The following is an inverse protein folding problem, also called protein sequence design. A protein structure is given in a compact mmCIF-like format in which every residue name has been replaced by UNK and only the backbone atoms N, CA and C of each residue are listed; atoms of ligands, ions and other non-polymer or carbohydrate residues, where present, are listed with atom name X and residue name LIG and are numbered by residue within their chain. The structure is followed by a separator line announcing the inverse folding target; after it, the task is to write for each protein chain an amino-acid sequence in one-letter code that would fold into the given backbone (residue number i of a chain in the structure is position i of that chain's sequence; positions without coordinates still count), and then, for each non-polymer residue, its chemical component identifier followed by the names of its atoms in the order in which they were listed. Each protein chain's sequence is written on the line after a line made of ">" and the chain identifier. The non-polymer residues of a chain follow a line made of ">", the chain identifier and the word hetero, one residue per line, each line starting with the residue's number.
data_IF_787484808928
#
_entry.id   IF_787484808928
#
_cell.length_a   1.000
_cell.length_b   1.000
_cell.length_c   1.000
_cell.angle_alpha   90.00
_cell.angle_beta   90.00
_cell.angle_gamma   90.00
#
_symmetry.space_group_name_H-M   'P 1'
#
loop_
_entity.id
_entity.type
_entity.pdbx_description
1 polymer ?
#
# COMPACT_ATOMS: atom_id res chain seq x y z
N UNK A 1 9.11 4.49 -13.40
CA UNK A 1 9.30 4.07 -12.07
C UNK A 1 10.29 4.02 -11.03
N UNK A 2 11.41 4.34 -11.27
CA UNK A 2 12.72 4.98 -10.20
C UNK A 2 12.11 6.30 -9.34
N UNK A 3 10.96 6.90 -9.89
CA UNK A 3 10.83 8.78 -9.18
C UNK A 3 9.99 8.00 -8.41
N UNK A 4 9.03 7.08 -8.42
CA UNK A 4 7.90 6.79 -7.85
C UNK A 4 8.15 6.01 -6.59
N UNK A 5 9.23 5.38 -6.82
CA UNK A 5 9.92 4.78 -5.96
C UNK A 5 11.05 5.34 -4.82
N UNK A 6 11.51 6.60 -5.38
CA UNK A 6 12.38 7.83 -4.48
C UNK A 6 11.54 8.37 -3.65
N UNK A 7 10.35 8.60 -4.44
CA UNK A 7 9.27 9.35 -3.67
C UNK A 7 8.69 8.80 -2.42
N UNK A 8 8.13 7.57 -2.68
CA UNK A 8 8.10 6.46 -1.27
C UNK A 8 8.49 6.83 -0.49
N UNK A 9 10.51 6.70 -0.96
CA UNK A 9 11.26 6.55 -0.07
C UNK A 9 11.64 7.84 0.83
N UNK A 10 11.31 8.69 -0.08
CA UNK A 10 11.21 10.10 0.92
C UNK A 10 10.12 11.04 1.64
N UNK A 11 8.98 10.71 1.53
CA UNK A 11 7.64 11.10 1.88
C UNK A 11 6.91 9.81 2.45
N UNK A 12 7.14 8.90 2.37
CA UNK A 12 5.54 7.74 3.07
C UNK A 12 6.79 7.21 4.63
N UNK A 13 5.82 7.43 5.38
CA UNK A 13 6.43 7.05 6.85
C UNK A 13 6.38 5.58 6.76
N UNK A 14 5.45 4.68 5.96
CA UNK A 14 5.52 3.79 5.47
C UNK A 14 4.17 3.15 4.43
N UNK A 15 4.65 1.78 4.13
CA UNK A 15 3.76 1.26 2.72
C UNK A 15 3.55 0.17 3.13
N UNK A 16 2.31 -0.17 2.75
CA UNK A 16 1.28 -1.08 2.64
C UNK A 16 0.52 -1.81 0.97
N UNK A 17 1.23 -2.85 1.12
CA UNK A 17 0.71 -3.37 -0.31
C UNK A 17 -0.13 -4.40 -0.57
N UNK A 18 -0.98 -4.70 -1.22
CA UNK A 18 -2.10 -5.19 -1.68
C UNK A 18 -1.37 -6.60 -2.52
N UNK A 19 -1.60 -7.85 -2.58
CA UNK A 19 -1.21 -8.94 -3.22
C UNK A 19 -1.62 -8.63 -4.71
N UNK A 20 -0.55 -8.88 -5.36
CA UNK A 20 -0.82 -9.39 -6.88
C UNK A 20 0.71 -9.70 -7.92
N UNK A 21 0.44 -9.15 -8.82
CA UNK A 21 1.28 -9.38 -10.25
C UNK A 21 2.13 -8.14 -10.21
N UNK A 22 1.49 -7.14 -10.10
CA UNK A 22 1.93 -6.07 -9.99
C UNK A 22 3.18 -5.24 -8.95
N UNK A 23 2.56 -5.96 -7.88
CA UNK A 23 3.40 -6.01 -6.42
C UNK A 23 4.96 -6.45 -6.14
N UNK A 24 5.27 -7.50 -7.11
CA UNK A 24 6.40 -8.12 -6.81
C UNK A 24 7.39 -7.52 -7.75
N UNK A 25 7.34 -7.17 -8.91
CA UNK A 25 8.10 -6.04 -9.45
C UNK A 25 8.24 -5.37 -9.07
N UNK A 26 7.28 -4.23 -8.32
CA UNK A 26 7.17 -3.03 -7.54
C UNK A 26 8.75 -3.09 -6.39
N UNK A 27 8.26 -4.22 -5.70
CA UNK A 27 9.06 -4.40 -4.63
C UNK A 27 10.45 -4.89 -4.67
N UNK A 28 10.32 -5.34 -5.81
CA UNK A 28 12.28 -5.81 -6.71
C UNK A 28 12.67 -4.79 -6.90
N UNK A 29 11.76 -3.81 -7.55
CA UNK A 29 12.53 -2.50 -8.16
C UNK A 29 12.90 -1.65 -6.55
N UNK A 30 11.90 -1.40 -5.78
CA UNK A 30 12.25 -0.71 -4.09
C UNK A 30 13.55 -1.40 -3.70
N UNK A 31 13.49 -2.30 -3.87
CA UNK A 31 14.75 -3.28 -2.84
C UNK A 31 16.05 -3.04 -2.99
N UNK A 32 16.02 -2.52 -4.90
CA UNK A 32 16.93 -2.12 -5.44
C UNK A 32 17.46 -0.85 -5.25
N UNK A 33 16.61 0.11 -4.98
CA UNK A 33 16.48 2.14 -4.92
C UNK A 33 16.67 1.81 -3.11
N UNK A 34 16.32 0.82 -2.61
CA UNK A 34 16.27 1.12 -1.19
C UNK A 34 17.50 0.31 -0.84
N UNK A 35 18.61 1.43 -0.58
CA UNK A 35 20.00 0.71 0.52
C UNK A 35 19.51 0.77 2.11
N UNK A 36 17.98 0.89 2.48
CA UNK A 36 17.90 0.54 4.19
C UNK A 36 17.17 -0.49 4.16
N UNK A 37 17.76 -1.16 4.78
CA UNK A 37 16.83 -2.77 5.48
C UNK A 37 15.77 -2.52 6.23
N UNK A 38 15.96 -1.25 6.89
CA UNK A 38 14.70 -1.04 7.81
C UNK A 38 13.41 -0.48 7.35
N UNK A 39 13.50 -0.06 5.77
CA UNK A 39 11.91 0.51 5.52
C UNK A 39 11.09 -1.09 5.37
N UNK A 40 10.42 -1.31 6.40
CA UNK A 40 9.90 -2.83 5.79
C UNK A 40 8.67 -2.22 5.35
N UNK A 41 8.47 -2.93 4.23
CA UNK A 41 7.48 -3.32 3.07
C UNK A 41 6.15 -4.33 3.82
N UNK A 42 5.16 -4.05 4.13
CA UNK A 42 4.12 -5.19 4.44
C UNK A 42 3.34 -6.04 2.99
N UNK A 43 3.09 -6.83 2.58
CA UNK A 43 2.32 -7.63 1.84
C UNK A 43 1.25 -8.19 2.19
N UNK A 44 -0.26 -7.45 1.72
CA UNK A 44 -1.28 -8.25 2.62
C UNK A 44 -2.09 -8.81 1.35
N UNK A 45 -3.16 -9.57 2.07
CA UNK A 45 -4.40 -9.83 0.87
C UNK A 45 -5.70 -9.41 0.68
N UNK A 46 -5.87 -8.54 1.73
CA UNK A 46 -7.09 -8.09 1.64
C UNK A 46 -6.82 -6.73 2.06
N UNK A 47 -7.94 -5.97 1.16
CA UNK A 47 -8.16 -4.43 1.88
C UNK A 47 -8.63 -4.16 3.24
N UNK A 48 -9.08 -4.68 4.27
CA UNK A 48 -9.59 -5.02 5.35
C UNK A 48 -8.17 -4.79 5.95
N UNK A 49 -7.56 -5.98 6.11
CA UNK A 49 -6.42 -6.00 7.08
C UNK A 49 -5.36 -4.90 6.17
N UNK A 50 -5.02 -4.53 5.20
CA UNK A 50 -4.57 -2.90 5.09
C UNK A 50 -5.07 -1.83 5.62
N UNK A 51 -6.03 -1.58 5.60
CA UNK A 51 -6.80 -0.62 6.18
C UNK A 51 -6.67 -0.45 7.96
N UNK A 52 -6.68 -1.86 8.46
CA UNK A 52 -6.38 -2.01 9.63
C UNK A 52 -4.76 -2.09 10.11
N UNK A 53 -3.93 -2.46 9.85
CA UNK A 53 -2.17 -2.20 9.59
C UNK A 53 -2.03 -0.91 9.13
N UNK A 54 -2.44 0.09 8.60
CA UNK A 54 -2.13 1.50 8.21
C UNK A 54 -2.78 2.22 9.40
N UNK A 55 -3.91 1.97 9.54
CA UNK A 55 -4.89 2.68 11.20
C UNK A 55 -3.13 2.58 12.19
N UNK A 56 -3.10 1.37 12.76
CA UNK A 56 -2.31 0.77 13.79
C UNK A 56 -0.97 1.16 13.60
N UNK A 57 -0.29 1.32 12.48
CA UNK A 57 0.60 2.27 12.23
C UNK A 57 1.02 4.11 12.37
N UNK A 58 -0.57 4.19 12.17
CA UNK A 58 -0.51 5.78 12.13
C UNK A 58 -0.34 6.64 13.33
N UNK A 59 0.05 7.92 13.35
CA UNK A 59 -0.37 8.61 14.68
C UNK A 59 -1.77 9.66 14.21
N UNK A 60 -1.77 10.27 15.10
CA UNK A 60 -2.30 11.36 15.27
C UNK A 60 -1.98 12.50 14.03
N UNK A 61 -2.58 12.61 13.50
CA UNK A 61 -2.42 13.81 11.94
C UNK A 61 -2.24 13.45 10.90
N UNK A 62 -1.43 11.97 11.00
CA UNK A 62 -1.14 11.06 9.66
C UNK A 62 -2.17 11.40 8.63
N UNK A 63 -1.77 11.01 7.31
CA UNK A 63 -2.57 11.09 6.23
C UNK A 63 -2.41 9.57 5.66
N UNK A 64 -3.72 8.76 5.77
CA UNK A 64 -3.58 7.35 4.97
C UNK A 64 -3.80 7.29 3.33
N UNK A 65 -3.09 7.25 2.37
CA UNK A 65 -3.45 7.25 1.61
C UNK A 65 -3.31 5.71 0.62
N UNK A 66 -4.36 5.80 -0.38
CA UNK A 66 -4.88 4.65 -0.79
C UNK A 66 -4.51 5.09 -2.11
N UNK A 67 -3.01 4.73 -2.95
CA UNK A 67 -2.55 4.88 -4.22
C UNK A 67 -1.92 3.78 -4.58
N UNK A 68 -2.78 3.13 -5.78
CA UNK A 68 -2.83 1.66 -6.15
C UNK A 68 -1.23 1.53 -7.11
N UNK A 69 -1.42 2.30 -7.69
CA UNK A 69 0.08 2.20 -9.00
C UNK A 69 -0.42 1.51 -10.17
N UNK A 70 -1.36 0.69 -10.19
CA UNK A 70 -1.26 -0.72 -11.22
C UNK A 70 -2.78 -1.06 -11.04
N UNK A 71 -2.98 -1.86 -12.32
CA UNK A 71 -4.36 -2.68 -11.72
C UNK A 71 -4.15 -4.08 -10.84
N UNK A 72 -4.92 -3.80 -9.49
CA UNK A 72 -4.63 -4.79 -8.89
C UNK A 72 -5.89 -6.12 -9.58
N UNK A 73 -5.23 -7.19 -10.72
CA UNK A 73 -5.68 -8.35 -10.79
C UNK A 73 -6.41 -9.32 -9.65
N UNK A 74 -7.36 -10.10 -9.50
CA UNK A 74 -7.54 -11.07 -8.56
C UNK A 74 -8.05 -10.87 -7.53
N UNK A 75 -7.59 -9.16 -6.79
CA UNK A 75 -8.29 -9.17 -5.22
C UNK A 75 -9.61 -7.96 -5.43
N UNK A 76 -9.66 -7.45 -6.66
CA UNK A 76 -10.84 -6.42 -6.91
C UNK A 76 -11.44 -6.88 -8.32
N UNK A 77 -12.76 -6.67 -8.34
CA UNK A 77 -13.59 -6.86 -9.48
C UNK A 77 -13.26 -5.80 -10.41
N UNK A 78 -12.69 -4.55 -10.06
CA UNK A 78 -12.28 -3.36 -10.94
C UNK A 78 -11.89 -2.07 -10.06
N UNK A 79 -11.40 -1.02 -10.48
CA UNK A 79 -11.15 0.05 -9.81
C UNK A 79 -12.15 0.76 -8.87
N UNK A 80 -13.49 0.86 -9.13
CA UNK A 80 -14.50 1.45 -8.58
C UNK A 80 -14.61 0.14 -7.23
N UNK A 81 -14.26 -0.86 -7.20
CA UNK A 81 -14.97 -1.64 -6.50
C UNK A 81 -13.59 -1.65 -5.27
N UNK A 82 -12.61 -1.46 -5.48
CA UNK A 82 -11.40 -1.52 -4.81
C UNK A 82 -11.74 -0.15 -3.95
N UNK A 83 -11.51 0.91 -4.61
CA UNK A 83 -12.35 2.31 -4.06
C UNK A 83 -13.38 1.96 -3.31
N UNK A 84 -14.34 1.18 -3.09
CA UNK A 84 -15.38 1.36 -2.70
C UNK A 84 -15.10 0.21 -1.34
N UNK A 85 -14.04 -0.92 -1.18
CA UNK A 85 -13.80 -1.87 -0.37
C UNK A 85 -12.81 -1.11 0.62
N UNK A 86 -12.26 0.14 0.18
CA UNK A 86 -11.34 1.11 0.55
C UNK A 86 -12.33 1.85 1.66
N UNK A 87 -13.01 2.83 1.11
CA UNK A 87 -13.83 3.07 2.29
C UNK A 87 -14.70 2.40 3.41
N UNK A 88 -15.19 0.96 2.74
CA UNK A 88 -15.53 0.13 3.69
C UNK A 88 -15.10 -0.06 4.83
N UNK A 89 -13.86 -0.22 4.37
CA UNK A 89 -12.88 -0.59 5.90
C UNK A 89 -12.74 -0.05 6.31
N UNK A 90 -12.35 1.44 5.74
CA UNK A 90 -12.06 2.33 6.77
C UNK A 90 -13.34 3.15 7.75
N UNK A 91 -14.81 3.09 7.34
CA UNK A 91 -15.51 2.88 7.81
C UNK A 91 -16.17 1.98 8.75
N UNK A 92 -15.55 0.77 8.86
CA UNK A 92 -15.53 -0.06 9.51
C UNK A 92 -14.68 -0.24 11.17
N UNK A 93 -13.86 0.43 10.65
CA UNK A 93 -12.81 1.03 11.76
C UNK A 93 -13.75 1.29 12.72
N UNK A 94 -13.14 1.07 14.32
CA UNK A 94 -13.68 0.85 15.71
C UNK A 94 -12.82 1.91 15.94
#
# INVERSE_FOLDING_TARGET
>A
MSEWAKTINEKAKGVIFLKGEGTEKIISELKKLLSDPEKEFTVVDSMGKAVELAKNSADPGDVVLLSPGTASFGLFINKFDRGNKFKEAVMSLK
#
